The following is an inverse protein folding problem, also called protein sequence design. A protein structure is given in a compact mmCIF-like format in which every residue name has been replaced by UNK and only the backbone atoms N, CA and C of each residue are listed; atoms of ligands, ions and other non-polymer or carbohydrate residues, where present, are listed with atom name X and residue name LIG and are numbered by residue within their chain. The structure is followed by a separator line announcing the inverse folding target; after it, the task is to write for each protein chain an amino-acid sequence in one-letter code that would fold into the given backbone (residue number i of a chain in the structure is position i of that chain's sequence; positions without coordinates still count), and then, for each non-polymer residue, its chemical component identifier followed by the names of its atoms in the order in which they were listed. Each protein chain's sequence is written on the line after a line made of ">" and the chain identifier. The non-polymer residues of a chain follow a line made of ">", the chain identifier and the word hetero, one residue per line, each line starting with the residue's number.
data_IF_406232120143
#
_entry.id   IF_406232120143
#
_cell.length_a   1.000
_cell.length_b   1.000
_cell.length_c   1.000
_cell.angle_alpha   90.00
_cell.angle_beta   90.00
_cell.angle_gamma   90.00
#
_symmetry.space_group_name_H-M   'P 1'
#
loop_
_entity.id
_entity.type
_entity.pdbx_description
1 polymer ?
#
# COMPACT_ATOMS: atom_id res chain seq x y z
N UNK A 1 -14.25 5.36 -35.93
CA UNK A 1 -15.39 5.87 -35.41
C UNK A 1 -14.87 4.71 -33.85
N UNK A 2 -13.82 3.88 -34.20
CA UNK A 2 -14.08 2.87 -33.21
C UNK A 2 -12.57 3.52 -32.13
N UNK A 3 -11.51 4.15 -32.76
CA UNK A 3 -10.24 4.88 -32.15
C UNK A 3 -10.75 6.00 -31.65
N UNK A 4 -11.41 6.70 -31.62
CA UNK A 4 -12.20 7.99 -30.85
C UNK A 4 -12.83 7.69 -29.65
N UNK A 5 -13.95 6.00 -29.74
CA UNK A 5 -14.18 5.88 -29.06
C UNK A 5 -13.51 5.07 -27.71
N UNK A 6 -12.45 4.68 -28.47
CA UNK A 6 -11.06 3.90 -27.41
C UNK A 6 -10.64 5.36 -26.86
N UNK A 7 -10.88 6.18 -27.63
CA UNK A 7 -9.25 7.62 -26.65
C UNK A 7 -10.51 7.85 -25.57
N UNK A 8 -11.87 7.99 -26.07
CA UNK A 8 -12.30 9.09 -25.01
C UNK A 8 -12.59 8.29 -23.51
N UNK A 9 -13.10 6.25 -23.87
CA UNK A 9 -12.47 5.97 -22.69
C UNK A 9 -11.34 5.59 -21.96
N UNK A 10 -10.18 5.52 -22.50
CA UNK A 10 -9.15 6.16 -21.73
C UNK A 10 -8.67 7.68 -21.25
N UNK A 11 -9.59 8.38 -21.99
CA UNK A 11 -9.54 9.54 -21.19
C UNK A 11 -10.37 9.64 -19.90
N UNK A 12 -11.47 9.32 -20.00
CA UNK A 12 -12.65 9.27 -19.01
C UNK A 12 -11.83 8.15 -17.92
N UNK A 13 -10.99 7.31 -18.38
CA UNK A 13 -10.68 6.20 -17.18
C UNK A 13 -9.31 7.17 -16.13
N UNK A 14 -8.40 7.70 -16.85
CA UNK A 14 -7.55 8.68 -16.70
C UNK A 14 -8.35 9.76 -15.54
N UNK A 15 -9.31 10.70 -15.90
CA UNK A 15 -10.02 11.66 -15.49
C UNK A 15 -10.85 10.40 -13.90
N UNK A 16 -11.38 9.20 -14.16
CA UNK A 16 -12.28 8.91 -13.25
C UNK A 16 -10.66 8.21 -11.89
N UNK A 17 -9.73 7.96 -12.36
CA UNK A 17 -8.66 7.88 -11.77
C UNK A 17 -7.80 8.76 -10.74
N UNK A 18 -8.12 10.00 -11.32
CA UNK A 18 -7.63 11.37 -10.98
C UNK A 18 -8.39 11.84 -10.08
N UNK A 19 -10.12 11.42 -10.14
CA UNK A 19 -11.25 11.98 -9.28
C UNK A 19 -11.05 10.89 -7.83
N UNK A 20 -10.69 9.84 -8.09
CA UNK A 20 -10.52 8.91 -7.19
C UNK A 20 -9.07 9.16 -6.33
N UNK A 21 -7.97 9.53 -6.96
CA UNK A 21 -7.21 10.05 -6.41
C UNK A 21 -7.33 11.25 -5.15
N UNK A 22 -7.92 11.91 -5.61
CA UNK A 22 -8.89 13.39 -4.43
C UNK A 22 -9.73 12.97 -3.57
N UNK A 23 -9.59 11.09 -3.53
CA UNK A 23 -10.56 10.94 -2.74
C UNK A 23 -9.77 10.06 -1.33
N UNK A 24 -8.32 10.33 -1.40
CA UNK A 24 -7.51 10.39 -0.43
C UNK A 24 -7.59 11.65 0.35
N UNK A 25 -8.20 12.22 1.13
CA UNK A 25 -8.50 13.23 1.89
C UNK A 25 -6.87 13.71 2.89
N UNK A 26 -6.26 13.07 2.24
CA UNK A 26 -5.00 13.45 3.51
C UNK A 26 -4.54 14.87 3.49
N UNK A 27 -4.59 15.41 4.99
CA UNK A 27 -3.99 16.89 5.71
C UNK A 27 -2.42 17.18 4.57
N UNK A 28 -2.06 18.33 5.04
CA UNK A 28 -1.12 18.56 4.75
C UNK A 28 -0.08 17.88 5.45
N UNK A 29 -0.04 18.04 6.57
CA UNK A 29 0.90 17.02 7.51
C UNK A 29 0.81 15.33 6.99
N UNK A 30 -0.41 14.96 6.89
CA UNK A 30 -0.33 13.71 6.23
C UNK A 30 0.68 13.90 5.12
N UNK A 31 0.23 14.47 4.21
CA UNK A 31 1.11 14.63 3.07
C UNK A 31 2.73 14.73 3.12
N UNK A 32 3.07 15.46 4.30
CA UNK A 32 4.74 15.72 4.47
C UNK A 32 4.95 14.09 4.95
N UNK A 33 4.34 13.88 6.22
CA UNK A 33 4.54 11.99 6.57
C UNK A 33 4.90 11.37 5.34
N UNK A 34 3.58 11.33 4.47
CA UNK A 34 3.05 9.99 3.49
C UNK A 34 4.91 10.19 2.76
N UNK A 35 5.53 11.48 2.44
CA UNK A 35 6.26 11.40 1.26
C UNK A 35 7.22 10.93 2.20
N UNK A 36 8.29 11.03 3.37
CA UNK A 36 8.64 10.17 4.54
C UNK A 36 9.03 8.98 4.28
N UNK A 37 7.30 8.47 4.32
CA UNK A 37 6.99 7.13 4.30
C UNK A 37 7.74 6.60 3.26
N UNK A 38 7.28 7.11 1.98
CA UNK A 38 6.99 6.70 1.06
C UNK A 38 8.47 6.24 0.27
N UNK A 39 9.81 7.35 0.40
CA UNK A 39 11.17 7.62 0.18
C UNK A 39 11.75 6.40 1.07
N UNK A 40 11.20 5.76 2.06
CA UNK A 40 11.74 4.70 3.06
C UNK A 40 11.19 3.24 2.34
N UNK A 41 10.02 3.21 1.72
CA UNK A 41 9.12 1.74 1.36
C UNK A 41 9.58 1.69 0.12
N UNK A 42 9.86 2.48 -0.99
CA UNK A 42 9.90 2.88 -2.46
C UNK A 42 10.73 1.27 -2.80
N UNK A 43 12.22 1.66 -2.42
CA UNK A 43 12.82 0.25 -2.89
C UNK A 43 12.51 -1.19 -2.29
N UNK A 44 11.76 -1.34 -1.05
CA UNK A 44 11.67 -2.81 -0.86
C UNK A 44 9.81 -2.92 -2.08
N UNK A 45 9.32 -2.08 -1.82
CA UNK A 45 7.97 -2.37 -3.57
C UNK A 45 8.71 -2.30 -4.34
N UNK A 46 9.53 -1.94 -5.07
CA UNK A 46 9.95 -1.89 -6.17
C UNK A 46 10.64 -3.40 -6.83
N UNK A 47 11.31 -3.92 -5.00
CA UNK A 47 11.88 -5.00 -5.44
C UNK A 47 10.74 -6.21 -5.35
N UNK A 48 9.72 -6.14 -4.44
CA UNK A 48 8.58 -7.53 -4.26
C UNK A 48 8.05 -6.87 -5.96
N UNK A 49 7.56 -6.05 -6.36
CA UNK A 49 6.70 -5.65 -7.64
C UNK A 49 7.70 -6.35 -8.88
N UNK A 50 8.77 -6.31 -9.00
CA UNK A 50 10.08 -7.25 -10.12
C UNK A 50 9.78 -9.13 -9.56
N UNK A 51 9.48 -9.26 -8.85
CA UNK A 51 9.28 -10.21 -8.74
C UNK A 51 8.11 -11.24 -9.19
N UNK A 52 8.24 -12.01 -10.29
CA UNK A 52 7.19 -12.95 -10.95
C UNK A 52 6.69 -13.68 -10.77
N UNK A 53 6.93 -14.87 -10.00
CA UNK A 53 6.54 -15.91 -8.97
C UNK A 53 5.85 -15.83 -7.99
N UNK A 54 5.41 -14.02 -7.76
CA UNK A 54 4.68 -14.03 -6.71
C UNK A 54 2.95 -13.25 -7.38
N UNK A 55 2.07 -14.26 -7.01
CA UNK A 55 0.76 -13.70 -6.98
C UNK A 55 0.73 -11.92 -6.69
N UNK A 56 -0.19 -10.99 -7.27
CA UNK A 56 -0.71 -9.88 -7.21
C UNK A 56 -0.99 -9.79 -5.59
N UNK A 57 -1.77 -10.73 -5.16
CA UNK A 57 -2.81 -11.21 -3.85
C UNK A 57 -1.13 -11.05 -2.55
N UNK A 58 -0.19 -12.00 -2.99
CA UNK A 58 1.15 -11.92 -2.08
C UNK A 58 1.98 -10.68 -2.15
N UNK A 59 2.02 -10.24 -3.68
CA UNK A 59 3.03 -8.63 -3.17
C UNK A 59 1.94 -7.78 -2.70
N UNK A 60 0.81 -7.75 -2.72
CA UNK A 60 -0.28 -6.13 -2.06
C UNK A 60 0.15 -6.78 -0.68
N UNK A 61 -0.06 -7.72 0.19
CA UNK A 61 -0.30 -8.14 1.40
C UNK A 61 1.96 -7.84 1.66
N UNK A 62 2.62 -8.13 1.26
CA UNK A 62 3.98 -7.96 1.31
C UNK A 62 4.17 -6.04 1.46
N UNK A 63 3.80 -5.45 0.62
CA UNK A 63 3.69 -3.70 0.42
C UNK A 63 3.05 -3.44 1.53
N UNK A 64 1.98 -3.94 2.12
CA UNK A 64 0.71 -3.50 3.07
C UNK A 64 1.91 -3.47 4.14
N UNK A 65 2.79 -4.77 4.65
CA UNK A 65 3.56 -4.78 6.08
C UNK A 65 4.95 -3.99 5.93
N UNK A 66 5.50 -4.32 4.53
CA UNK A 66 6.63 -3.14 4.14
C UNK A 66 6.10 -1.63 5.28
N UNK A 67 5.03 -1.40 4.51
CA UNK A 67 4.60 -0.03 5.18
C UNK A 67 4.47 0.13 5.92
N UNK A 68 3.21 -1.15 7.22
CA UNK A 68 3.12 -0.61 8.47
C UNK A 68 4.17 -0.84 9.11
N UNK A 69 5.61 -1.43 8.86
CA UNK A 69 6.21 -1.35 9.31
C UNK A 69 7.38 -0.40 9.21
N UNK A 70 6.87 0.61 8.40
CA UNK A 70 7.48 2.51 8.58
C UNK A 70 7.01 2.70 9.58
N UNK A 71 5.39 3.03 9.36
CA UNK A 71 4.62 3.75 9.29
C UNK A 71 4.06 3.62 11.26
N UNK A 72 4.22 2.20 12.21
CA UNK A 72 4.58 2.00 13.46
C UNK A 72 5.86 2.33 14.11
N UNK A 73 6.94 2.19 13.38
CA UNK A 73 8.13 3.11 13.92
C UNK A 73 8.27 4.15 13.84
N UNK A 74 7.20 5.22 12.79
CA UNK A 74 7.42 6.34 12.37
C UNK A 74 6.87 7.56 13.52
N UNK A 75 7.87 8.08 14.51
CA UNK A 75 7.86 9.22 15.03
C UNK A 75 8.32 10.28 14.26
N UNK A 76 7.42 11.06 13.93
CA UNK A 76 7.56 12.54 13.74
C UNK A 76 7.08 13.54 14.39
N UNK A 77 8.36 14.66 13.96
CA UNK A 77 8.32 15.56 15.16
C UNK A 77 7.75 15.70 16.61
N UNK A 78 8.35 14.73 16.94
CA UNK A 78 8.09 14.04 18.57
C UNK A 78 7.02 13.49 18.93
N UNK A 79 5.90 14.09 18.26
CA UNK A 79 4.37 14.06 17.92
C UNK A 79 3.89 12.13 17.74
N UNK A 80 3.55 11.50 18.74
CA UNK A 80 2.68 10.14 17.98
C UNK A 80 1.71 10.34 17.24
N UNK A 81 2.04 10.01 15.81
CA UNK A 81 0.60 10.44 15.04
C UNK A 81 -0.61 9.45 15.20
N UNK A 82 -1.25 9.50 15.01
CA UNK A 82 -2.84 8.57 15.70
C UNK A 82 -3.08 7.57 14.68
N UNK A 83 -3.17 6.68 15.39
CA UNK A 83 -3.74 5.64 14.37
C UNK A 83 -4.44 5.81 13.21
N UNK A 84 -5.72 6.69 13.24
CA UNK A 84 -6.47 7.12 11.97
C UNK A 84 -5.83 7.23 11.28
N UNK A 85 -5.10 8.14 11.57
CA UNK A 85 -3.65 8.78 10.54
C UNK A 85 -2.90 8.10 10.10
N UNK A 86 -2.05 7.00 10.42
CA UNK A 86 -1.04 6.00 10.21
C UNK A 86 -1.95 5.19 9.74
N UNK A 87 -3.21 4.55 9.69
CA UNK A 87 -3.57 3.72 8.40
C UNK A 87 -4.09 4.73 7.05
N UNK A 88 -4.09 5.72 7.26
CA UNK A 88 -4.82 6.73 6.21
C UNK A 88 -3.72 6.60 5.29
N UNK A 89 -1.96 7.12 5.65
CA UNK A 89 -1.12 7.40 5.07
C UNK A 89 -0.23 6.07 4.68
N UNK A 90 -0.14 5.07 5.37
CA UNK A 90 -0.31 3.56 4.83
C UNK A 90 -0.74 3.27 3.45
N UNK A 91 -2.62 3.53 3.50
CA UNK A 91 -3.19 2.74 2.29
C UNK A 91 -2.71 3.74 1.22
N UNK A 92 -2.83 5.56 1.39
CA UNK A 92 -2.04 6.18 0.24
C UNK A 92 -0.64 5.70 0.10
N UNK A 93 0.33 5.58 0.57
CA UNK A 93 1.51 5.33 0.05
C UNK A 93 1.76 3.93 -0.76
N UNK A 94 0.65 2.52 -0.41
CA UNK A 94 0.76 1.72 -1.00
C UNK A 94 0.09 1.69 -2.38
N UNK A 95 -0.81 2.82 -2.57
CA UNK A 95 -1.16 3.21 -3.88
C UNK A 95 -0.55 3.40 -4.79
N UNK A 96 0.07 4.52 -3.65
CA UNK A 96 1.31 5.72 -4.87
C UNK A 96 2.19 4.42 -5.16
N UNK A 97 3.08 4.06 -4.28
CA UNK A 97 3.98 3.33 -4.79
C UNK A 97 3.37 2.10 -5.94
N UNK A 98 2.20 1.21 -6.06
CA UNK A 98 2.05 0.91 -6.85
C UNK A 98 1.66 1.88 -8.18
N UNK A 99 0.55 2.47 -8.06
CA UNK A 99 1.24 3.70 -9.38
C UNK A 99 2.50 4.23 -10.33
N UNK A 100 3.31 3.85 -9.59
CA UNK A 100 5.11 3.92 -9.80
C UNK A 100 5.12 2.75 -10.99
N UNK A 101 4.56 1.78 -11.38
CA UNK A 101 4.47 0.80 -12.23
C UNK A 101 4.29 0.80 -13.48
N UNK A 102 4.46 0.17 -14.79
CA UNK A 102 3.38 0.43 -15.77
C UNK A 102 2.73 -0.38 -15.71
N UNK A 103 1.10 -0.39 -16.23
CA UNK A 103 0.11 -1.63 -16.65
C UNK A 103 -0.06 -1.95 -14.95
N UNK A 104 -0.01 -0.26 -14.11
CA UNK A 104 -0.87 -1.16 -12.54
C UNK A 104 -2.19 -0.94 -12.26
N UNK A 105 -3.36 -0.94 -13.65
CA UNK A 105 -4.82 -0.83 -13.39
C UNK A 105 -5.03 -1.93 -12.31
N UNK A 106 -4.54 -3.26 -12.60
CA UNK A 106 -5.14 -4.73 -12.20
C UNK A 106 -5.12 -4.26 -10.80
N UNK A 107 -3.73 -4.30 -10.81
CA UNK A 107 -3.47 -4.15 -8.94
C UNK A 107 -3.70 -3.44 -8.26
N UNK A 108 -3.92 -1.67 -8.77
CA UNK A 108 -4.37 -0.73 -8.22
C UNK A 108 -5.94 -1.08 -7.55
N UNK A 109 -6.87 -1.82 -8.60
CA UNK A 109 -8.19 -2.26 -8.54
C UNK A 109 -7.95 -3.47 -7.03
N UNK A 110 -7.31 -4.43 -7.18
CA UNK A 110 -7.05 -4.88 -6.01
C UNK A 110 -6.71 -4.92 -4.83
N UNK A 111 -5.86 -3.87 -5.10
CA UNK A 111 -5.36 -3.34 -4.07
C UNK A 111 -6.56 -2.34 -2.71
N UNK A 112 -7.25 -1.47 -3.71
CA UNK A 112 -8.39 -0.45 -3.33
C UNK A 112 -9.39 -1.69 -2.87
N UNK A 113 -9.59 -3.22 -3.31
CA UNK A 113 -10.46 -4.31 -2.91
C UNK A 113 -10.10 -4.35 -1.89
N UNK A 114 -9.06 -4.92 -1.06
CA UNK A 114 -8.41 -6.22 -0.42
C UNK A 114 -7.35 -5.10 0.90
N UNK A 115 -6.90 -4.08 0.59
CA UNK A 115 -5.79 -3.50 1.50
C UNK A 115 -5.82 -2.84 2.86
N UNK A 116 -7.46 -2.50 2.86
CA UNK A 116 -7.77 -2.29 4.02
C UNK A 116 -8.10 -2.92 5.36
N UNK A 117 -8.86 -4.12 4.89
CA UNK A 117 -8.82 -5.44 5.61
C UNK A 117 -7.55 -6.50 6.04
N UNK A 118 -6.74 -6.50 5.10
CA UNK A 118 -5.57 -6.72 4.77
C UNK A 118 -4.51 -6.29 6.13
N UNK A 119 -4.58 -5.01 6.18
CA UNK A 119 -3.68 -4.04 6.98
C UNK A 119 -4.51 -4.06 8.40
N UNK A 120 -5.92 -4.32 8.51
CA UNK A 120 -6.74 -4.33 10.06
C UNK A 120 -6.33 -5.79 10.73
N UNK A 121 -6.11 -6.98 9.34
CA UNK A 121 -5.78 -8.23 9.98
C UNK A 121 -4.03 -8.04 10.68
N UNK A 122 -3.50 -7.22 9.62
CA UNK A 122 -1.56 -7.45 10.22
C UNK A 122 -1.55 -7.06 11.34
N UNK A 123 -2.48 -5.67 11.69
CA UNK A 123 -2.00 -5.56 12.88
C UNK A 123 -2.76 -6.14 13.67
N UNK A 124 -4.15 -6.44 13.61
CA UNK A 124 -4.69 -7.30 15.20
C UNK A 124 -3.18 -8.32 15.45
N UNK A 125 -3.32 -9.40 13.87
CA UNK A 125 -2.11 -10.44 14.35
C UNK A 125 -1.01 -9.39 15.29
N UNK A 126 -0.44 -9.16 15.12
CA UNK A 126 0.17 -7.97 15.32
C UNK A 126 0.93 -7.52 17.25
N UNK A 127 -0.52 -7.79 17.25
CA UNK A 127 -1.30 -7.43 18.96
C UNK A 127 -1.38 -8.34 19.52
N UNK A 128 -2.10 -9.43 19.31
CA UNK A 128 -1.85 -10.86 19.46
C UNK A 128 -1.29 -11.76 19.71
N UNK A 129 0.18 -11.48 18.76
CA UNK A 129 1.16 -11.96 18.93
C UNK A 129 2.35 -11.73 19.85
N UNK A 130 2.16 -10.35 20.02
CA UNK A 130 3.36 -9.88 20.75
C UNK A 130 4.64 -9.81 20.32
N UNK A 131 4.63 -10.10 18.88
CA UNK A 131 5.51 -9.72 17.78
C UNK A 131 6.08 -8.54 18.04
N UNK A 132 7.06 -8.32 18.41
CA UNK A 132 7.77 -6.13 18.51
C UNK A 132 7.96 -5.72 16.59
N UNK A 133 8.18 -6.99 15.68
CA UNK A 133 8.12 -6.64 14.45
C UNK A 133 7.10 -7.67 13.29
N UNK A 134 6.23 -6.98 12.90
CA UNK A 134 5.30 -7.20 11.72
C UNK A 134 5.63 -7.89 10.60
N UNK A 135 6.83 -7.14 10.19
CA UNK A 135 7.59 -7.54 9.23
C UNK A 135 8.40 -9.42 9.08
N UNK A 136 8.19 -10.24 10.12
CA UNK A 136 8.82 -11.31 10.38
C UNK A 136 7.48 -12.03 10.52
N UNK A 137 6.39 -11.73 10.56
CA UNK A 137 5.17 -12.55 10.73
C UNK A 137 4.51 -13.09 9.13
N UNK A 138 5.09 -12.22 8.50
CA UNK A 138 4.78 -12.89 6.66
C UNK A 138 5.30 -13.79 6.45
N UNK A 139 6.88 -14.05 6.86
CA UNK A 139 7.99 -14.40 6.73
C UNK A 139 7.83 -15.76 7.31
N UNK A 140 7.32 -16.01 8.38
CA UNK A 140 7.19 -16.76 9.33
C UNK A 140 6.06 -17.68 9.23
N UNK A 141 4.10 -16.78 9.06
CA UNK A 141 3.32 -17.53 8.30
C UNK A 141 3.95 -18.59 6.96
N UNK A 142 4.76 -17.78 6.27
CA UNK A 142 5.24 -18.92 5.13
C UNK A 142 5.93 -19.98 4.93
N UNK A 143 6.57 -20.15 6.22
CA UNK A 143 7.87 -21.35 6.46
C UNK A 143 6.50 -22.40 7.04
N UNK A 144 5.16 -21.86 7.82
CA UNK A 144 4.14 -23.15 8.18
C UNK A 144 3.68 -23.62 6.70
N UNK A 145 3.90 -22.77 5.44
CA UNK A 145 3.28 -23.48 4.69
C UNK A 145 4.16 -24.17 3.55
N UNK A 146 5.84 -24.62 3.66
CA UNK A 146 6.66 -24.79 2.91
C UNK A 146 6.00 -26.47 3.69
N UNK A 147 5.59 -26.86 2.94
CA UNK A 147 5.44 -28.57 3.07
C UNK A 147 6.01 -29.47 1.85
#
# INVERSE_FOLDING_TARGET
>A
MESVIVEKAIEMSVIVTSIVDDADALTKEQKEILSVVFEKVKASVESIMINMDLSNHIKIMQIISAVIKIVEGLTVMKKTISGVDKKAIALACGRKCIKMMKNHLDMLLLYDMIAESVMETMIDVSRNLNVKEVGDCCMGLFSLFKK
#
